data_IF_285726028993
#
_entry.id   IF_285726028993
#
_cell.length_a   1.000
_cell.length_b   1.000
_cell.length_c   1.000
_cell.angle_alpha   90.00
_cell.angle_beta   90.00
_cell.angle_gamma   90.00
#
_symmetry.space_group_name_H-M   'P 1'
#
loop_
_entity.id
_entity.type
_entity.pdbx_description
1 polymer ?
#
# COMPACT_ATOMS: atom_id res chain seq x y z
N UNK A 1 5.58 19.35 -6.13
CA UNK A 1 5.24 17.73 -5.98
C UNK A 1 5.74 17.41 -5.17
N UNK A 2 7.30 16.81 -5.67
CA UNK A 2 8.08 15.85 -4.81
C UNK A 2 9.53 16.57 -3.93
N UNK A 3 9.28 18.04 -4.00
CA UNK A 3 9.71 18.74 -2.75
C UNK A 3 9.05 18.79 -1.60
N UNK A 4 7.81 18.77 -1.77
CA UNK A 4 7.10 18.90 -1.11
C UNK A 4 6.52 17.72 -0.62
N UNK A 5 6.17 16.53 -0.67
CA UNK A 5 5.93 15.32 -0.26
C UNK A 5 7.31 14.73 0.97
N UNK A 6 8.31 15.44 -0.06
CA UNK A 6 9.42 14.73 1.02
C UNK A 6 9.81 15.69 2.49
N UNK A 7 9.10 17.05 1.96
CA UNK A 7 9.10 18.33 3.59
C UNK A 7 8.45 17.49 4.74
N UNK A 8 7.05 17.55 3.47
CA UNK A 8 5.60 17.22 4.83
C UNK A 8 6.26 15.63 5.18
N UNK A 9 6.69 14.42 4.95
CA UNK A 9 7.34 13.31 5.53
C UNK A 9 8.51 13.39 6.85
N UNK A 10 9.69 14.56 6.64
CA UNK A 10 10.45 15.47 7.15
C UNK A 10 10.02 15.79 8.43
N UNK A 11 8.97 16.37 8.09
CA UNK A 11 7.88 17.13 9.50
C UNK A 11 7.31 15.59 10.04
N UNK A 12 6.64 14.98 9.40
CA UNK A 12 6.50 13.61 10.74
C UNK A 12 7.36 13.13 11.01
N UNK A 13 8.60 12.57 10.70
CA UNK A 13 9.61 12.76 11.63
C UNK A 13 9.96 12.82 12.49
N UNK A 14 10.09 14.39 12.46
CA UNK A 14 10.46 15.28 13.97
C UNK A 14 9.25 15.18 14.77
N UNK A 15 8.40 14.48 14.34
CA UNK A 15 7.32 14.39 15.66
C UNK A 15 6.30 12.43 16.17
N UNK A 16 7.44 12.05 15.52
CA UNK A 16 6.87 10.40 15.58
C UNK A 16 8.35 9.36 16.28
N UNK A 17 7.94 8.51 17.30
CA UNK A 17 9.36 7.04 16.84
C UNK A 17 9.21 6.50 15.94
N UNK A 18 10.34 7.09 15.05
CA UNK A 18 10.56 6.56 14.05
C UNK A 18 10.72 4.73 13.47
N UNK A 19 11.33 4.07 14.55
CA UNK A 19 11.37 2.60 14.89
C UNK A 19 10.09 1.74 14.66
N UNK A 20 9.22 2.46 14.91
CA UNK A 20 7.36 1.77 14.67
C UNK A 20 6.49 2.43 13.59
N UNK A 21 7.16 3.51 12.62
CA UNK A 21 6.13 3.60 11.61
C UNK A 21 6.06 3.11 10.27
N UNK A 22 5.04 2.67 10.18
CA UNK A 22 5.11 1.65 8.83
C UNK A 22 4.34 2.68 7.84
N UNK A 23 4.76 2.38 6.46
CA UNK A 23 3.75 2.85 5.57
C UNK A 23 2.48 2.09 4.76
N UNK A 24 1.16 2.36 5.01
CA UNK A 24 0.66 1.33 4.25
C UNK A 24 -0.33 2.24 2.69
N UNK A 25 -0.02 2.02 2.15
CA UNK A 25 -0.02 2.62 0.76
C UNK A 25 -0.85 1.42 -0.36
N UNK A 26 -0.86 2.15 -1.80
CA UNK A 26 -1.51 1.54 -2.45
C UNK A 26 -0.01 1.53 -3.27
N UNK A 27 -0.09 0.32 -4.18
CA UNK A 27 1.54 -0.09 -5.25
C UNK A 27 1.67 1.07 -6.03
N UNK A 28 2.57 2.50 -5.24
CA UNK A 28 2.50 3.66 -5.50
C UNK A 28 3.86 3.68 -5.43
N UNK A 29 5.05 3.48 -6.25
CA UNK A 29 6.64 3.21 -5.76
C UNK A 29 6.97 4.10 -5.18
N UNK A 30 6.08 5.32 -6.02
CA UNK A 30 6.98 6.64 -5.86
C UNK A 30 6.92 6.94 -4.47
N UNK A 31 5.86 6.60 -4.01
CA UNK A 31 5.59 6.82 -2.63
C UNK A 31 6.68 6.42 -1.41
N UNK A 32 6.05 5.28 -1.98
CA UNK A 32 7.26 3.80 -1.19
C UNK A 32 8.75 4.37 -1.46
N UNK A 33 9.13 4.81 -2.39
CA UNK A 33 10.73 5.34 -2.58
C UNK A 33 10.82 6.60 -1.95
N UNK A 34 9.46 7.30 -1.81
CA UNK A 34 9.83 8.63 -0.83
C UNK A 34 10.51 8.88 0.67
N UNK A 35 8.84 7.42 1.47
CA UNK A 35 9.42 6.94 2.46
C UNK A 35 10.41 6.47 2.75
N UNK A 36 10.74 5.16 1.94
CA UNK A 36 12.44 4.67 2.59
C UNK A 36 13.27 5.86 2.31
N UNK A 37 13.20 6.41 1.97
CA UNK A 37 14.46 7.56 1.39
C UNK A 37 14.52 8.53 2.80
N UNK A 38 12.91 8.91 3.34
CA UNK A 38 13.07 9.76 4.33
C UNK A 38 13.19 8.81 5.74
N UNK A 39 12.54 8.00 5.89
CA UNK A 39 12.71 7.11 7.36
C UNK A 39 13.27 5.86 7.53
N UNK A 40 13.84 5.35 6.02
CA UNK A 40 15.29 3.90 6.23
C UNK A 40 14.49 2.90 5.07
N UNK A 41 15.63 1.91 5.27
CA UNK A 41 15.11 1.11 4.06
C UNK A 41 14.77 -0.11 5.19
N UNK A 42 15.19 -0.03 6.21
CA UNK A 42 14.48 -1.09 7.42
C UNK A 42 13.34 -1.00 8.12
N UNK A 43 12.40 0.27 7.43
CA UNK A 43 11.07 -0.08 7.58
C UNK A 43 9.77 -0.68 6.82
N UNK A 44 8.68 -0.61 7.61
CA UNK A 44 7.77 -1.92 6.35
C UNK A 44 6.74 -1.04 5.55
N UNK A 45 6.83 -1.52 4.69
CA UNK A 45 6.09 -0.61 3.66
C UNK A 45 5.30 -1.64 3.22
N UNK A 46 3.99 -1.54 3.55
CA UNK A 46 2.73 -2.43 3.66
C UNK A 46 1.75 -2.09 2.75
N UNK A 47 1.25 -3.22 1.70
CA UNK A 47 0.16 -2.85 0.05
C UNK A 47 -1.15 -2.79 1.07
N UNK A 48 -1.44 -1.47 0.78
CA UNK A 48 -3.26 -1.11 1.27
C UNK A 48 -4.19 -2.58 0.85
N UNK A 49 -4.67 -2.85 1.80
CA UNK A 49 -5.74 -4.35 1.77
C UNK A 49 -6.76 -3.55 0.87
N UNK A 50 -7.57 -2.51 0.96
CA UNK A 50 -8.64 -1.82 0.81
C UNK A 50 -8.56 -1.81 -1.04
N UNK A 51 -7.41 -1.17 -1.31
CA UNK A 51 -7.11 -0.79 -2.52
C UNK A 51 -6.83 -1.73 -3.44
N UNK A 52 -5.75 -2.96 -3.13
CA UNK A 52 -5.99 -4.25 -3.57
C UNK A 52 -7.35 -5.02 -3.79
N UNK A 53 -8.03 -4.92 -2.88
CA UNK A 53 -9.26 -5.64 -2.67
C UNK A 53 -10.21 -4.90 -4.12
N UNK A 54 -10.04 -3.79 -4.02
CA UNK A 54 -11.23 -3.26 -4.68
C UNK A 54 -10.25 -2.98 -6.56
N UNK A 55 -8.93 -3.04 -6.67
CA UNK A 55 -8.52 -3.62 -7.64
C UNK A 55 -8.94 -4.73 -8.39
N UNK A 56 -9.05 -5.91 -7.86
CA UNK A 56 -8.75 -7.17 -8.17
C UNK A 56 -10.48 -7.15 -8.45
N UNK A 57 -11.44 -6.52 -7.53
CA UNK A 57 -12.86 -6.31 -7.92
C UNK A 57 -13.18 -5.85 -9.13
N UNK A 58 -12.36 -4.36 -9.55
CA UNK A 58 -12.40 -4.25 -10.80
C UNK A 58 -12.06 -4.72 -11.92
N UNK A 59 -11.11 -5.76 -11.62
CA UNK A 59 -10.11 -7.09 -12.85
C UNK A 59 -10.83 -8.09 -13.29
N UNK A 60 -12.16 -8.64 -12.08
CA UNK A 60 -12.57 -9.94 -12.05
C UNK A 60 -13.50 -10.21 -13.39
N UNK A 61 -14.04 -9.16 -14.28
CA UNK A 61 -14.62 -9.17 -15.35
C UNK A 61 -13.41 -9.90 -16.38
N UNK A 62 -12.22 -9.81 -16.49
CA UNK A 62 -11.33 -10.70 -16.87
C UNK A 62 -11.09 -12.02 -17.03
N UNK A 63 -11.81 -12.71 -15.82
CA UNK A 63 -11.80 -13.81 -15.46
C UNK A 63 -13.06 -14.34 -16.18
N UNK A 64 -13.08 -15.16 -17.10
CA UNK A 64 -14.12 -15.70 -17.91
C UNK A 64 -15.08 -16.85 -17.25
N UNK A 65 -14.50 -17.46 -16.21
CA UNK A 65 -15.44 -18.66 -15.27
C UNK A 65 -16.23 -18.02 -14.19
N UNK A 66 -17.23 -17.17 -14.73
CA UNK A 66 -17.68 -16.48 -13.18
C UNK A 66 -18.18 -16.70 -12.18
N UNK A 67 -18.49 -18.64 -12.01
CA UNK A 67 -18.16 -19.39 -11.00
C UNK A 67 -16.76 -19.40 -9.56
N UNK A 68 -15.64 -18.80 -10.30
CA UNK A 68 -14.41 -18.32 -9.81
C UNK A 68 -14.29 -16.96 -9.01
N UNK A 69 -15.33 -16.15 -9.12
CA UNK A 69 -15.16 -14.90 -8.78
C UNK A 69 -15.65 -14.98 -7.05
N UNK A 70 -16.59 -15.95 -6.49
CA UNK A 70 -16.69 -15.51 -5.40
C UNK A 70 -15.76 -16.30 -5.20
N UNK A 71 -14.57 -17.38 -5.46
CA UNK A 71 -13.23 -18.11 -4.77
C UNK A 71 -12.59 -17.42 -4.32
N UNK A 72 -11.96 -16.46 -6.10
CA UNK A 72 -10.89 -15.25 -6.00
C UNK A 72 -11.23 -14.21 -4.35
N UNK A 73 -12.23 -13.89 -4.28
CA UNK A 73 -12.61 -12.99 -3.72
C UNK A 73 -12.57 -13.35 -1.53
N UNK A 74 -13.26 -14.91 -1.83
CA UNK A 74 -13.23 -15.34 -0.41
C UNK A 74 -11.19 -15.77 -0.08
N UNK A 75 -10.91 -15.80 -1.07
CA UNK A 75 -9.20 -16.22 -0.73
C UNK A 75 -8.38 -15.00 -0.72
N UNK A 76 -8.83 -13.65 -1.51
CA UNK A 76 -8.51 -12.36 -1.13
C UNK A 76 -8.92 -12.42 0.39
N UNK A 77 -9.82 -12.70 0.64
CA UNK A 77 -10.41 -12.57 2.29
C UNK A 77 -9.44 -12.59 3.23
N UNK A 78 -9.51 -13.94 3.58
CA UNK A 78 -8.27 -15.17 4.44
C UNK A 78 -6.81 -14.49 3.92
N UNK A 79 -6.25 -13.86 2.99
CA UNK A 79 -5.11 -13.06 3.49
C UNK A 79 -4.58 -11.88 4.42
N UNK A 80 -6.16 -11.46 4.93
CA UNK A 80 -5.52 -10.20 5.61
C UNK A 80 -6.15 -10.75 7.21
#
# INVERSE_FOLDING_TARGET
IFSCLRDDLLNLSLQMNEQELILIADDAEVISNAFLKVFGTDHNVVMCWFHMRKNVEKNLYLVENKALHGGIMNDIETLQ
#
